data_IF_085760245336
#
_entry.id   IF_085760245336
#
_cell.length_a   1.000
_cell.length_b   1.000
_cell.length_c   1.000
_cell.angle_alpha   90.00
_cell.angle_beta   90.00
_cell.angle_gamma   90.00
#
_symmetry.space_group_name_H-M   'P 1'
#
loop_
_entity.id
_entity.type
_entity.pdbx_description
1 polymer ?
#
# COMPACT_ATOMS: atom_id res chain seq x y z
N UNK A 1 24.14 -22.08 -44.71
CA UNK A 1 25.33 -20.92 -44.17
C UNK A 1 26.49 -20.96 -45.34
N UNK A 2 27.13 -22.24 -45.76
CA UNK A 2 28.04 -22.24 -46.46
C UNK A 2 28.22 -21.21 -47.93
N UNK A 3 26.97 -21.26 -48.35
CA UNK A 3 26.79 -20.21 -49.69
C UNK A 3 26.97 -18.97 -49.71
N UNK A 4 26.73 -18.32 -48.40
CA UNK A 4 27.00 -16.78 -48.26
C UNK A 4 28.57 -16.25 -47.20
N UNK A 5 28.95 -17.59 -46.82
CA UNK A 5 30.54 -17.57 -46.40
C UNK A 5 31.32 -17.54 -47.78
N UNK A 6 30.81 -18.13 -48.62
CA UNK A 6 31.73 -18.01 -50.15
C UNK A 6 31.53 -17.23 -50.93
N UNK A 7 31.02 -15.93 -50.36
CA UNK A 7 30.46 -14.61 -51.21
C UNK A 7 29.53 -14.69 -52.29
N UNK A 8 28.22 -15.82 -52.20
CA UNK A 8 27.64 -15.86 -53.22
C UNK A 8 26.16 -14.90 -52.47
N UNK A 9 25.23 -14.66 -53.38
CA UNK A 9 24.06 -13.66 -52.93
C UNK A 9 23.23 -14.11 -52.51
N UNK A 10 23.16 -13.55 -50.78
CA UNK A 10 22.30 -13.55 -49.96
C UNK A 10 20.56 -13.62 -50.23
N UNK A 11 19.84 -12.92 -51.68
CA UNK A 11 18.77 -12.60 -51.80
C UNK A 11 17.76 -13.71 -51.16
N UNK A 12 17.28 -14.73 -51.79
CA UNK A 12 16.89 -16.16 -51.39
C UNK A 12 16.70 -16.54 -50.12
N UNK A 13 17.81 -16.16 -48.49
CA UNK A 13 17.87 -16.58 -47.68
C UNK A 13 17.28 -15.33 -47.07
N UNK A 14 17.11 -14.03 -47.35
CA UNK A 14 16.67 -13.00 -47.16
C UNK A 14 15.55 -12.96 -47.37
N UNK A 15 14.93 -13.22 -48.46
CA UNK A 15 13.44 -13.46 -48.62
C UNK A 15 13.01 -14.57 -47.79
N UNK A 16 13.48 -15.26 -47.35
CA UNK A 16 13.02 -16.41 -46.52
C UNK A 16 12.81 -15.86 -45.13
N UNK A 17 13.59 -15.38 -44.62
CA UNK A 17 13.99 -14.60 -43.32
C UNK A 17 13.06 -13.45 -43.57
N UNK A 18 12.30 -12.76 -44.22
CA UNK A 18 11.28 -11.96 -43.98
C UNK A 18 10.29 -12.18 -44.13
N UNK A 19 9.69 -13.38 -45.44
CA UNK A 19 8.39 -14.21 -44.82
C UNK A 19 8.22 -15.06 -43.57
N UNK A 20 9.38 -15.00 -42.71
CA UNK A 20 9.41 -15.66 -41.58
C UNK A 20 9.17 -14.69 -40.93
N UNK A 21 9.58 -13.73 -40.96
CA UNK A 21 9.38 -12.33 -39.81
C UNK A 21 7.73 -11.94 -39.66
N UNK A 22 7.27 -11.98 -41.62
CA UNK A 22 5.83 -11.54 -41.76
C UNK A 22 4.52 -12.58 -41.00
N UNK A 23 5.19 -13.39 -41.26
CA UNK A 23 4.52 -14.75 -41.12
C UNK A 23 4.04 -15.05 -39.63
N UNK A 24 5.24 -14.67 -38.43
CA UNK A 24 5.28 -14.94 -37.74
C UNK A 24 4.17 -14.43 -36.14
N UNK A 25 2.92 -14.63 -36.89
CA UNK A 25 1.62 -14.49 -36.10
C UNK A 25 1.33 -15.68 -35.81
N UNK A 26 0.63 -15.71 -34.39
CA UNK A 26 0.29 -17.18 -33.63
C UNK A 26 -1.26 -17.94 -35.14
N UNK A 27 -1.55 -17.32 -36.39
CA UNK A 27 -2.50 -17.57 -37.21
C UNK A 27 -1.35 -18.01 -38.74
N UNK A 28 -0.58 -18.06 -38.49
CA UNK A 28 0.63 -18.19 -39.81
C UNK A 28 0.58 -19.82 -39.71
N UNK A 29 0.83 -20.23 -41.33
CA UNK A 29 1.45 -21.54 -41.02
C UNK A 29 2.40 -22.33 -41.77
N UNK A 30 3.29 -22.37 -40.90
CA UNK A 30 4.46 -22.63 -41.71
C UNK A 30 5.00 -24.31 -42.99
N UNK A 31 5.27 -23.99 -43.64
CA UNK A 31 5.10 -25.36 -44.97
C UNK A 31 6.56 -25.47 -44.78
N UNK A 32 6.73 -27.10 -44.72
CA UNK A 32 8.34 -27.38 -44.19
C UNK A 32 8.63 -28.67 -45.39
N UNK A 33 9.87 -28.37 -45.95
CA UNK A 33 10.12 -29.16 -47.51
C UNK A 33 11.00 -30.26 -45.85
N UNK A 34 10.51 -31.52 -46.22
CA UNK A 34 11.34 -32.32 -45.35
C UNK A 34 12.24 -33.13 -46.16
N UNK A 35 13.40 -33.32 -46.77
CA UNK A 35 13.97 -33.85 -48.37
C UNK A 35 14.57 -34.60 -47.19
N UNK A 36 14.81 -35.68 -47.62
CA UNK A 36 15.90 -37.27 -46.60
C UNK A 36 17.66 -36.61 -46.66
N UNK A 37 18.33 -35.63 -47.72
CA UNK A 37 19.38 -35.22 -48.04
C UNK A 37 19.60 -34.07 -47.58
N UNK A 38 18.63 -33.07 -47.09
CA UNK A 38 19.02 -32.01 -46.52
C UNK A 38 17.06 -31.82 -45.72
N UNK A 39 17.67 -32.05 -44.29
CA UNK A 39 16.13 -31.91 -43.45
C UNK A 39 16.07 -30.76 -43.04
N UNK A 40 14.80 -29.78 -43.66
CA UNK A 40 14.62 -28.86 -42.27
C UNK A 40 14.10 -28.87 -40.97
N UNK A 41 14.73 -28.05 -39.93
CA UNK A 41 14.31 -28.80 -38.89
C UNK A 41 13.32 -27.73 -38.11
N UNK A 42 11.93 -27.24 -38.00
CA UNK A 42 10.95 -26.47 -36.58
C UNK A 42 11.08 -27.08 -35.41
N UNK A 43 11.94 -26.44 -34.45
CA UNK A 43 11.32 -26.56 -33.20
C UNK A 43 10.48 -25.63 -32.73
N UNK A 44 9.59 -25.73 -32.01
CA UNK A 44 9.19 -24.90 -30.63
C UNK A 44 9.97 -24.85 -29.68
N UNK A 45 10.25 -23.64 -29.66
CA UNK A 45 11.08 -23.19 -28.77
C UNK A 45 10.08 -23.11 -27.34
N UNK A 46 9.43 -23.78 -26.33
CA UNK A 46 8.38 -23.82 -25.41
C UNK A 46 9.57 -22.82 -24.07
N UNK A 47 9.02 -21.84 -23.71
CA UNK A 47 9.78 -20.99 -22.84
C UNK A 47 8.34 -21.08 -21.58
N UNK A 48 8.72 -22.02 -20.98
CA UNK A 48 7.81 -22.20 -19.49
C UNK A 48 7.64 -20.76 -18.95
N UNK A 49 6.17 -20.33 -18.60
CA UNK A 49 6.43 -19.31 -17.53
C UNK A 49 5.54 -19.59 -15.86
N UNK A 50 6.73 -21.01 -16.01
CA UNK A 50 6.40 -21.26 -14.49
C UNK A 50 7.13 -20.07 -13.46
N UNK A 51 6.49 -19.45 -12.33
CA UNK A 51 6.78 -18.93 -11.74
C UNK A 51 6.82 -16.90 -12.03
N UNK A 52 6.23 -17.21 -13.01
CA UNK A 52 5.99 -15.76 -13.16
C UNK A 52 5.08 -14.74 -12.26
N UNK A 53 4.19 -15.68 -11.83
CA UNK A 53 3.01 -15.49 -10.55
C UNK A 53 4.28 -14.73 -9.25
N UNK A 54 5.09 -15.31 -9.18
CA UNK A 54 6.15 -15.21 -7.95
C UNK A 54 6.89 -14.38 -8.48
N UNK A 55 7.66 -13.81 -9.05
CA UNK A 55 8.18 -12.71 -10.10
C UNK A 55 7.42 -11.02 -9.80
N UNK A 56 6.07 -11.57 -10.35
CA UNK A 56 5.08 -10.10 -10.57
C UNK A 56 4.41 -10.22 -8.98
N UNK A 57 4.41 -11.14 -8.27
CA UNK A 57 3.96 -10.77 -6.48
C UNK A 57 5.55 -9.84 -6.05
N UNK A 58 6.45 -10.24 -6.28
CA UNK A 58 7.18 -9.83 -5.89
C UNK A 58 7.92 -8.23 -6.27
N UNK A 59 7.84 -8.00 -7.53
CA UNK A 59 7.61 -6.84 -8.02
C UNK A 59 6.72 -5.85 -7.78
N UNK A 60 5.81 -6.17 -7.49
CA UNK A 60 4.41 -5.58 -6.57
C UNK A 60 4.98 -4.89 -5.13
N UNK A 61 5.62 -5.74 -4.51
CA UNK A 61 6.40 -5.88 -3.01
C UNK A 61 6.92 -4.60 -3.40
N UNK A 62 8.11 -4.95 -3.71
CA UNK A 62 8.96 -3.76 -4.41
C UNK A 62 8.79 -2.34 -4.60
N UNK A 63 7.46 -2.17 -4.98
CA UNK A 63 6.67 -0.80 -6.05
C UNK A 63 6.59 -0.25 -4.34
N UNK A 64 5.71 -0.96 -3.10
CA UNK A 64 5.10 -0.51 -2.14
C UNK A 64 5.92 -0.14 -1.56
N UNK A 65 7.41 -0.51 -1.25
CA UNK A 65 8.74 -0.25 -0.42
C UNK A 65 9.14 1.21 -0.44
N UNK A 66 8.74 1.57 -1.45
CA UNK A 66 9.77 2.75 -2.11
C UNK A 66 8.63 4.33 -1.18
N UNK A 67 7.27 3.82 -1.70
CA UNK A 67 6.35 4.60 -1.53
C UNK A 67 5.67 4.43 0.14
N UNK A 68 6.05 3.41 0.58
CA UNK A 68 5.90 3.33 2.39
C UNK A 68 4.74 3.07 2.84
N UNK A 69 3.85 2.81 1.45
CA UNK A 69 2.27 2.59 1.63
C UNK A 69 2.34 0.92 1.54
N UNK A 70 1.10 0.60 2.90
CA UNK A 70 0.99 -0.96 2.90
C UNK A 70 0.32 -1.25 1.65
N UNK A 71 0.66 -2.94 1.15
CA UNK A 71 -0.02 -3.67 -0.35
C UNK A 71 -1.81 -3.21 -0.15
N UNK A 72 -1.93 -3.80 0.91
CA UNK A 72 -3.71 -3.58 0.91
C UNK A 72 -4.15 -2.38 0.55
N UNK A 73 -3.47 -1.01 1.12
CA UNK A 73 -3.74 0.29 0.85
C UNK A 73 -3.34 0.83 -0.71
N UNK A 74 -1.71 0.35 -1.28
CA UNK A 74 -2.04 0.46 -2.94
C UNK A 74 -2.12 0.13 -3.83
N UNK A 75 -2.55 -1.33 -3.89
CA UNK A 75 -3.12 -2.47 -4.84
C UNK A 75 -4.34 -3.31 -4.46
N UNK A 76 -4.48 -3.32 -3.05
CA UNK A 76 -5.72 -3.90 -2.73
C UNK A 76 -5.93 -5.40 -2.34
N UNK A 77 -4.18 -6.05 -3.00
CA UNK A 77 -4.04 -7.31 -2.58
C UNK A 77 -3.61 -7.65 -0.70
N UNK A 78 -3.88 -8.84 -0.02
CA UNK A 78 -3.45 -9.22 0.91
C UNK A 78 -1.83 -10.01 0.65
N UNK A 79 -0.97 -9.55 1.16
CA UNK A 79 -0.01 -10.50 1.25
C UNK A 79 0.07 -11.29 1.20
N UNK A 80 1.06 -12.66 0.53
CA UNK A 80 0.69 -13.56 0.87
C UNK A 80 1.45 -14.43 1.74
N UNK A 81 0.92 -15.41 2.49
CA UNK A 81 2.05 -16.06 3.51
C UNK A 81 1.28 -16.43 4.84
N UNK A 82 1.83 -17.51 5.95
CA UNK A 82 1.11 -17.74 7.24
C UNK A 82 1.05 -16.86 7.91
N UNK A 83 -0.10 -15.93 8.53
CA UNK A 83 -0.28 -14.72 9.36
C UNK A 83 -0.23 -13.38 8.57
N UNK A 84 -1.10 -13.81 7.31
CA UNK A 84 -1.17 -12.35 6.45
C UNK A 84 -2.46 -11.78 7.36
N UNK A 85 -1.92 -10.95 8.59
CA UNK A 85 -2.72 -9.90 8.82
C UNK A 85 -1.91 -8.40 8.86
N UNK A 86 -2.91 -7.73 8.02
CA UNK A 86 -2.44 -6.46 7.55
C UNK A 86 -2.58 -5.50 8.86
N UNK A 87 -3.30 -5.29 9.49
CA UNK A 87 -3.66 -4.57 10.93
C UNK A 87 -2.02 -4.01 11.40
N UNK A 88 -1.10 -4.67 11.77
CA UNK A 88 0.30 -3.95 12.03
C UNK A 88 0.79 -2.97 10.90
N UNK A 89 0.46 -3.43 9.86
CA UNK A 89 1.26 -2.73 8.83
C UNK A 89 0.22 -1.39 8.40
N UNK A 90 -1.02 -1.43 8.67
CA UNK A 90 -1.64 -0.52 8.78
C UNK A 90 -2.07 0.50 9.67
N UNK A 91 -1.91 0.09 10.65
CA UNK A 91 -1.30 1.06 11.90
C UNK A 91 0.25 1.85 11.79
N UNK A 92 1.03 1.19 11.28
CA UNK A 92 2.61 1.98 10.98
C UNK A 92 2.43 2.82 10.16
N UNK A 93 1.45 2.99 9.21
CA UNK A 93 1.28 3.94 7.80
C UNK A 93 0.24 5.01 8.37
N UNK A 94 -0.29 4.57 9.61
CA UNK A 94 -1.46 5.88 10.52
C UNK A 94 -0.58 6.65 11.06
N UNK A 95 0.67 6.02 11.61
CA UNK A 95 1.49 6.89 12.74
C UNK A 95 2.77 7.40 11.57
N UNK A 96 3.07 7.14 10.53
CA UNK A 96 3.43 7.61 9.64
C UNK A 96 2.69 8.80 8.77
N UNK A 97 1.59 8.64 8.57
CA UNK A 97 0.65 9.83 7.88
C UNK A 97 0.85 10.93 9.19
N UNK A 98 0.41 10.56 10.27
CA UNK A 98 0.38 11.22 11.58
C UNK A 98 1.56 12.43 11.25
N UNK A 99 2.53 11.57 11.34
CA UNK A 99 3.93 12.27 11.65
C UNK A 99 4.34 13.41 10.29
N UNK A 100 3.58 13.01 9.18
CA UNK A 100 3.58 14.05 7.79
C UNK A 100 2.53 15.12 8.33
N UNK A 101 1.88 14.79 8.93
CA UNK A 101 0.68 16.01 9.27
C UNK A 101 1.24 17.23 9.99
N UNK A 102 1.70 16.45 11.28
CA UNK A 102 2.49 17.21 11.84
C UNK A 102 3.69 18.15 11.53
N UNK A 103 4.41 17.52 10.45
CA UNK A 103 5.56 17.95 9.69
C UNK A 103 5.10 18.69 9.13
N UNK A 104 4.30 18.67 7.96
CA UNK A 104 3.76 19.27 6.43
C UNK A 104 2.85 20.54 7.07
N UNK A 105 1.82 20.25 7.63
CA UNK A 105 1.14 20.93 7.87
C UNK A 105 0.82 21.44 8.91
N UNK A 106 1.31 20.96 10.13
CA UNK A 106 1.30 22.08 11.31
C UNK A 106 1.10 23.20 11.17
N UNK A 107 2.74 23.82 10.97
CA UNK A 107 3.33 24.95 10.92
C UNK A 107 1.96 25.55 9.88
N UNK A 108 2.00 25.22 8.61
CA UNK A 108 1.38 25.75 7.64
C UNK A 108 -0.25 26.45 8.21
N UNK A 109 -0.75 25.41 8.57
CA UNK A 109 -2.47 25.99 9.13
C UNK A 109 -2.14 26.32 10.42
N UNK A 110 -1.44 26.44 11.43
CA UNK A 110 -1.21 27.64 12.29
C UNK A 110 -0.71 28.59 11.98
N UNK A 111 -0.18 29.40 10.51
CA UNK A 111 0.08 30.48 9.93
C UNK A 111 -1.62 31.25 9.55
N UNK A 112 -2.07 30.13 9.14
CA UNK A 112 -3.35 30.15 8.47
C UNK A 112 -4.28 30.64 9.35
N UNK A 113 -4.22 30.22 10.29
CA UNK A 113 -5.59 30.25 11.42
C UNK A 113 -4.70 31.39 12.39
N UNK A 114 -3.46 31.75 12.43
CA UNK A 114 -3.09 32.93 12.84
C UNK A 114 -3.67 34.52 11.86
N UNK A 115 -3.59 34.26 10.79
CA UNK A 115 -4.10 34.78 9.43
C UNK A 115 -5.75 35.31 9.93
N UNK A 116 -6.06 34.36 10.22
CA UNK A 116 -7.81 34.41 10.13
C UNK A 116 -8.40 35.05 11.63
N UNK A 117 -7.30 34.77 12.74
CA UNK A 117 -7.48 35.13 14.08
C UNK A 117 -7.42 36.68 13.88
N UNK A 118 -6.10 37.14 12.92
CA UNK A 118 -6.23 39.10 13.03
C UNK A 118 -6.68 39.43 12.28
N UNK A 119 -7.44 38.87 11.44
CA UNK A 119 -8.78 39.29 10.17
C UNK A 119 -9.64 39.34 11.14
N UNK A 120 -10.35 38.44 12.22
CA UNK A 120 -11.78 38.41 12.66
C UNK A 120 -11.91 39.12 14.02
N UNK A 121 -10.67 38.94 14.72
CA UNK A 121 -10.41 38.96 16.13
C UNK A 121 -9.66 40.29 16.37
N UNK A 122 -8.73 40.59 15.59
CA UNK A 122 -7.92 41.86 15.60
C UNK A 122 -6.75 41.75 16.33
N UNK A 123 -6.43 40.61 17.33
CA UNK A 123 -5.12 39.91 18.13
C UNK A 123 -5.05 38.71 17.77
N UNK A 124 -4.01 37.91 18.51
CA UNK A 124 -3.53 36.59 18.16
C UNK A 124 -4.16 35.52 19.34
N UNK A 125 -4.93 34.54 19.49
CA UNK A 125 -5.32 34.28 21.02
C UNK A 125 -4.16 33.05 21.16
N UNK A 126 -3.58 32.59 21.95
CA UNK A 126 -2.78 31.33 21.91
C UNK A 126 -3.73 30.37 22.28
N UNK A 127 -4.58 30.66 22.95
CA UNK A 127 -5.30 29.60 23.68
C UNK A 127 -6.35 29.08 21.94
N UNK A 128 -6.03 29.35 21.28
CA UNK A 128 -6.71 28.73 20.00
C UNK A 128 -6.33 27.69 19.45
N UNK A 129 -5.84 26.69 19.94
CA UNK A 129 -5.08 25.69 18.93
C UNK A 129 -5.89 24.83 18.22
N UNK A 130 -5.31 23.96 17.17
CA UNK A 130 -5.54 22.53 16.73
C UNK A 130 -4.94 21.31 16.79
N UNK A 131 -5.55 20.35 16.90
CA UNK A 131 -4.87 18.86 17.16
C UNK A 131 -5.43 17.91 15.91
N UNK A 132 -4.40 17.61 15.28
CA UNK A 132 -4.83 16.02 14.32
C UNK A 132 -6.05 15.25 15.06
N UNK A 133 -6.55 14.95 14.45
CA UNK A 133 -7.28 13.74 14.92
C UNK A 133 -6.59 12.29 14.47
N UNK A 134 -6.49 11.33 15.85
CA UNK A 134 -5.71 10.31 15.43
C UNK A 134 -6.47 9.26 14.22
N UNK A 135 -5.69 9.22 13.61
CA UNK A 135 -6.44 7.95 11.81
C UNK A 135 -6.63 7.07 12.42
N UNK A 136 -6.31 6.45 13.38
CA UNK A 136 -6.28 5.05 14.39
C UNK A 136 -7.08 5.42 15.29
N UNK A 137 -8.88 4.48 15.23
CA UNK A 137 -9.78 3.96 15.87
C UNK A 137 -9.76 3.01 15.97
N UNK A 138 -9.42 2.42 17.54
CA UNK A 138 -9.85 1.32 17.84
C UNK A 138 -10.80 0.65 18.23
N UNK A 139 -11.15 -0.40 17.54
CA UNK A 139 -12.36 -1.51 17.51
C UNK A 139 -13.24 -1.48 18.61
N UNK A 140 -14.25 -1.19 18.73
CA UNK A 140 -15.24 -1.12 20.12
C UNK A 140 -14.81 -2.35 20.72
N UNK A 141 -14.15 -3.35 19.81
CA UNK A 141 -14.13 -4.65 20.94
C UNK A 141 -12.73 -3.82 21.97
N UNK A 142 -11.55 -3.50 21.20
CA UNK A 142 -10.27 -3.32 21.68
C UNK A 142 -10.51 -1.99 22.77
N UNK A 143 -11.50 -1.07 22.60
CA UNK A 143 -11.84 -0.34 23.82
C UNK A 143 -12.44 -0.99 24.57
N UNK A 144 -13.41 -1.79 25.03
CA UNK A 144 -13.96 -2.22 25.59
C UNK A 144 -13.20 -3.16 26.74
N UNK A 145 -12.23 -3.75 25.98
CA UNK A 145 -11.33 -4.41 26.27
C UNK A 145 -10.03 -3.35 27.64
N UNK A 146 -10.11 -1.88 26.79
CA UNK A 146 -9.29 -1.08 27.54
C UNK A 146 -9.93 -0.90 28.93
N UNK A 147 -11.10 -0.45 28.62
CA UNK A 147 -12.14 -0.04 30.01
C UNK A 147 -12.22 -0.91 30.74
N UNK A 148 -12.03 -2.17 30.42
CA UNK A 148 -12.41 -3.59 31.37
C UNK A 148 -10.81 -2.82 31.76
N UNK A 149 -9.47 -3.33 31.44
CA UNK A 149 -8.31 -3.16 32.43
C UNK A 149 -8.16 -1.67 32.93
N UNK A 150 -9.07 -0.96 32.87
CA UNK A 150 -9.17 0.71 33.26
C UNK A 150 -9.73 -0.09 34.89
N UNK A 151 -11.44 -0.17 35.04
CA UNK A 151 -11.91 -0.54 35.54
C UNK A 151 -11.54 -1.58 36.42
N UNK A 152 -10.61 -2.76 36.22
CA UNK A 152 -9.92 -3.90 37.16
C UNK A 152 -8.88 -3.22 38.00
N UNK A 153 -8.20 -1.90 37.13
CA UNK A 153 -6.77 -1.05 37.57
C UNK A 153 -7.62 -0.21 38.85
N UNK A 154 -8.29 0.33 38.74
CA UNK A 154 -9.35 1.62 39.38
C UNK A 154 -9.75 0.40 40.61
N UNK A 155 -10.61 -0.61 40.64
CA UNK A 155 -11.01 -1.71 41.66
C UNK A 155 -9.49 -2.16 43.11
N UNK A 156 -8.74 -2.43 41.98
CA UNK A 156 -7.20 -2.48 42.77
C UNK A 156 -6.81 -0.85 43.35
N UNK A 157 -6.70 0.07 42.85
CA UNK A 157 -6.21 1.01 43.70
C UNK A 157 -7.36 1.90 44.76
N UNK A 158 -8.80 1.30 44.54
CA UNK A 158 -9.71 1.20 45.84
C UNK A 158 -9.16 0.65 46.80
N UNK A 159 -9.12 -0.84 46.41
CA UNK A 159 -9.13 -1.84 47.16
C UNK A 159 -8.24 -1.71 48.24
N UNK A 160 -6.62 -1.28 47.07
CA UNK A 160 -5.54 -0.42 48.24
C UNK A 160 -5.60 0.65 48.61
N UNK A 161 -6.72 1.52 48.70
CA UNK A 161 -6.98 2.63 49.52
C UNK A 161 -6.22 4.04 48.97
N UNK A 162 -5.71 3.42 47.70
CA UNK A 162 -4.44 4.50 47.52
C UNK A 162 -5.86 5.73 46.64
N UNK A 163 -7.02 5.27 45.75
CA UNK A 163 -7.43 6.33 45.65
C UNK A 163 -9.04 6.16 46.06
N UNK A 164 -9.89 7.20 46.22
CA UNK A 164 -10.99 7.28 46.81
C UNK A 164 -12.37 7.10 45.49
N UNK A 165 -13.27 6.49 45.86
CA UNK A 165 -13.82 6.27 44.79
C UNK A 165 -14.86 7.50 44.13
N UNK A 166 -14.75 8.43 44.91
CA UNK A 166 -14.66 9.92 44.05
C UNK A 166 -14.37 10.09 43.25
N UNK A 167 -12.59 9.88 43.48
CA UNK A 167 -11.54 10.51 42.60
C UNK A 167 -11.60 9.58 40.93
N UNK A 168 -12.05 8.36 41.33
CA UNK A 168 -12.20 7.47 40.29
C UNK A 168 -13.23 7.93 39.42
N UNK A 169 -14.80 8.28 40.02
CA UNK A 169 -15.50 9.09 39.07
C UNK A 169 -15.43 10.23 38.73
N UNK A 170 -14.75 10.82 39.26
CA UNK A 170 -14.17 12.46 38.38
C UNK A 170 -13.26 11.40 36.87
N UNK A 171 -12.54 10.56 37.55
CA UNK A 171 -11.83 9.83 36.19
C UNK A 171 -12.83 9.76 35.26
N UNK A 172 -13.88 9.08 34.90
CA UNK A 172 -14.66 8.43 34.23
C UNK A 172 -15.27 9.76 33.39
N UNK A 173 -15.04 9.49 31.95
CA UNK A 173 -15.18 10.98 31.50
C UNK A 173 -17.14 10.79 31.43
N UNK A 174 -17.21 11.55 31.67
CA UNK A 174 -19.10 12.25 31.62
C UNK A 174 -18.85 12.12 30.71
N UNK A 175 -19.56 10.54 29.86
CA UNK A 175 -19.92 10.34 28.52
C UNK A 175 -21.14 11.74 28.24
N UNK A 176 -20.26 12.99 27.84
CA UNK A 176 -20.64 14.00 26.77
C UNK A 176 -20.41 13.41 25.27
N UNK A 177 -22.19 12.74 25.54
CA UNK A 177 -22.60 12.29 24.06
C UNK A 177 -21.88 13.85 23.01
N UNK A 178 -21.20 13.47 22.07
CA UNK A 178 -20.36 14.25 21.37
C UNK A 178 -21.37 15.31 20.56
N UNK A 179 -21.41 16.87 20.86
CA UNK A 179 -22.65 17.40 20.21
C UNK A 179 -22.62 17.20 18.64
N UNK A 180 -23.83 16.74 18.12
CA UNK A 180 -23.93 16.80 16.62
C UNK A 180 -23.02 18.14 15.92
N UNK A 181 -21.77 17.31 14.96
CA UNK A 181 -20.97 18.13 13.93
C UNK A 181 -22.09 17.90 12.91
N UNK A 182 -22.99 19.19 12.96
CA UNK A 182 -23.57 19.78 12.17
C UNK A 182 -22.55 20.31 10.19
N UNK A 183 -21.78 19.31 9.47
CA UNK A 183 -21.49 19.88 8.41
C UNK A 183 -23.10 20.13 7.21
N UNK A 184 -23.37 21.18 7.65
CA UNK A 184 -24.28 22.24 6.29
C UNK A 184 -23.31 22.49 5.02
#
# INVERSE_FOLDING_TARGET
MSTILQGGAADDLLARLDVFNRCRDNRGAFAKDNNPNQPETVEFVNAPLNGLDALQAQSQEHMSAVSSIPLVKLLGITPNGLNATSDGEIRVFYDYIHALQQSVFKDNLKRVMDIIQLSEFGDIDDGITFDFEPLYEMSAKERAEIRKVDADTDAVYVAASVLSGNEVREKLPVTRTRPITLWT
#
